data_IF_625734271216
#
_entry.id   IF_625734271216
#
_cell.length_a   1.000
_cell.length_b   1.000
_cell.length_c   1.000
_cell.angle_alpha   90.00
_cell.angle_beta   90.00
_cell.angle_gamma   90.00
#
_symmetry.space_group_name_H-M   'P 1'
#
loop_
_entity.id
_entity.type
_entity.pdbx_description
1 polymer ?
#
# COMPACT_ATOMS: atom_id res chain seq x y z
N UNK A 1 3.53 -39.76 35.64
CA UNK A 1 4.10 -39.76 34.14
C UNK A 1 3.12 -38.53 33.47
N UNK A 2 4.29 -37.90 32.47
CA UNK A 2 3.67 -36.29 32.52
C UNK A 2 3.05 -37.02 30.91
N UNK A 3 1.50 -36.21 31.04
CA UNK A 3 0.85 -36.28 29.53
C UNK A 3 0.73 -34.47 29.67
N UNK A 4 2.06 -33.99 29.34
CA UNK A 4 1.94 -32.61 29.01
C UNK A 4 3.67 -32.79 27.69
N UNK A 5 2.70 -32.21 26.55
CA UNK A 5 3.81 -31.77 25.39
C UNK A 5 3.98 -33.13 24.37
N UNK A 6 3.13 -33.76 23.34
CA UNK A 6 2.70 -33.53 22.51
C UNK A 6 2.23 -32.72 21.73
N UNK A 7 2.92 -31.19 21.55
CA UNK A 7 2.30 -30.12 20.23
C UNK A 7 2.80 -31.11 18.91
N UNK A 8 1.99 -31.62 18.14
CA UNK A 8 2.45 -32.21 17.07
C UNK A 8 2.53 -30.67 16.12
N UNK A 9 3.90 -30.44 15.76
CA UNK A 9 3.88 -29.77 14.90
C UNK A 9 3.58 -30.06 13.79
N UNK A 10 2.42 -30.09 13.04
CA UNK A 10 2.07 -29.69 11.40
C UNK A 10 3.61 -29.32 10.89
N UNK A 11 4.13 -30.50 10.07
CA UNK A 11 4.94 -29.46 9.01
C UNK A 11 4.61 -28.41 8.72
N UNK A 12 5.55 -27.85 8.07
CA UNK A 12 5.28 -26.35 7.82
C UNK A 12 4.38 -26.48 6.28
N UNK A 13 5.11 -27.74 5.55
CA UNK A 13 4.86 -28.08 4.24
C UNK A 13 3.59 -28.88 4.70
N UNK A 14 2.53 -29.10 5.49
CA UNK A 14 1.40 -29.81 5.35
C UNK A 14 0.33 -28.69 6.16
N UNK A 15 0.84 -27.17 6.19
CA UNK A 15 0.30 -26.32 6.66
C UNK A 15 -0.04 -24.81 5.55
N UNK A 16 -1.02 -24.27 6.03
CA UNK A 16 -1.61 -23.79 4.43
C UNK A 16 -2.59 -23.54 3.45
N UNK A 17 -2.98 -23.07 2.30
CA UNK A 17 -4.22 -23.00 1.39
C UNK A 17 -3.23 -22.70 0.41
N UNK A 18 -2.85 -23.29 -0.91
CA UNK A 18 -2.49 -23.29 -2.13
C UNK A 18 -3.06 -22.02 -2.39
N UNK A 19 -2.35 -20.65 -2.88
CA UNK A 19 -2.90 -19.44 -3.30
C UNK A 19 -2.39 -18.65 -4.45
N UNK A 20 -1.05 -18.81 -4.68
CA UNK A 20 -0.25 -18.06 -5.92
C UNK A 20 1.24 -19.11 -6.37
N UNK A 21 1.38 -19.15 -7.62
CA UNK A 21 2.60 -19.95 -7.96
C UNK A 21 3.75 -19.27 -8.11
N UNK A 22 4.86 -19.87 -7.58
CA UNK A 22 6.45 -19.84 -7.42
C UNK A 22 6.69 -19.40 -9.02
N UNK A 23 7.81 -18.20 -9.14
CA UNK A 23 8.18 -17.83 -10.03
C UNK A 23 9.37 -18.58 -10.69
N UNK A 24 10.05 -19.54 -9.77
CA UNK A 24 11.34 -20.43 -10.23
C UNK A 24 11.10 -21.42 -10.40
N UNK A 25 9.80 -22.22 -9.78
CA UNK A 25 9.15 -23.85 -10.35
C UNK A 25 7.29 -24.27 -10.71
N UNK A 26 7.46 -22.72 -10.73
CA UNK A 26 5.84 -22.45 -11.44
C UNK A 26 4.37 -23.57 -10.99
N UNK A 27 5.10 -24.30 -9.29
CA UNK A 27 4.05 -24.96 -8.70
C UNK A 27 3.78 -23.80 -7.71
N UNK A 28 2.32 -24.45 -7.19
CA UNK A 28 1.71 -23.57 -6.44
C UNK A 28 2.78 -23.58 -4.59
N UNK A 29 2.46 -22.19 -4.72
CA UNK A 29 2.73 -22.18 -2.89
C UNK A 29 1.58 -22.14 -2.16
N UNK A 30 1.91 -22.59 -0.93
CA UNK A 30 1.18 -22.23 0.30
C UNK A 30 1.26 -21.00 0.59
N UNK A 31 0.14 -20.44 1.37
CA UNK A 31 -0.31 -19.20 2.09
C UNK A 31 -0.36 -19.54 3.34
N UNK A 32 0.69 -19.56 4.45
CA UNK A 32 0.08 -19.61 5.83
C UNK A 32 -0.20 -18.56 6.61
N UNK A 33 -1.07 -18.58 7.09
CA UNK A 33 -2.26 -17.07 7.50
C UNK A 33 -1.62 -16.88 9.35
N UNK A 34 -0.81 -18.24 9.72
CA UNK A 34 -0.38 -18.13 11.17
C UNK A 34 0.71 -17.27 11.11
N UNK A 35 0.86 -15.97 12.55
CA UNK A 35 1.69 -15.55 13.04
C UNK A 35 3.09 -15.77 12.85
N UNK A 36 4.44 -15.41 11.89
CA UNK A 36 4.09 -14.45 10.97
C UNK A 36 3.59 -14.95 9.36
N UNK A 37 2.41 -14.24 8.91
CA UNK A 37 1.90 -14.81 7.77
C UNK A 37 3.05 -15.09 6.76
N UNK A 38 3.06 -15.89 5.66
CA UNK A 38 4.61 -16.53 4.58
C UNK A 38 3.50 -17.28 3.69
N UNK A 39 4.34 -16.90 2.28
CA UNK A 39 4.46 -17.88 1.30
C UNK A 39 5.43 -19.03 1.88
N UNK A 40 4.92 -20.35 0.98
CA UNK A 40 5.91 -21.50 1.31
C UNK A 40 5.73 -22.40 -0.07
N UNK A 41 7.12 -22.28 -0.63
CA UNK A 41 7.00 -23.53 -2.09
C UNK A 41 7.78 -24.29 -1.03
N UNK A 42 6.87 -25.76 -1.44
CA UNK A 42 7.39 -27.01 -1.37
C UNK A 42 8.10 -27.64 -2.35
N UNK A 43 8.53 -27.17 -3.16
CA UNK A 43 9.16 -27.78 -4.36
C UNK A 43 10.55 -26.80 -4.24
N UNK A 44 10.71 -25.75 -4.02
CA UNK A 44 12.09 -24.77 -3.84
C UNK A 44 12.27 -24.79 -2.54
N UNK A 45 11.65 -25.40 -1.87
CA UNK A 45 11.72 -25.39 0.23
C UNK A 45 11.68 -24.12 0.54
N UNK A 46 11.76 -23.04 -0.16
CA UNK A 46 11.75 -21.57 0.20
C UNK A 46 10.37 -20.79 1.05
N UNK A 47 11.10 -20.10 1.64
CA UNK A 47 9.84 -19.27 2.31
C UNK A 47 9.61 -17.30 2.16
N UNK A 48 8.95 -17.25 1.71
CA UNK A 48 8.45 -15.65 1.67
C UNK A 48 7.98 -15.08 2.51
N UNK A 49 8.15 -13.92 3.59
CA UNK A 49 7.58 -13.23 4.04
C UNK A 49 6.75 -12.59 3.73
N UNK A 50 4.79 -12.19 4.54
CA UNK A 50 4.55 -11.36 3.70
C UNK A 50 4.30 -10.24 4.70
N UNK A 51 3.43 -8.98 4.35
CA UNK A 51 3.51 -8.18 5.30
C UNK A 51 2.07 -8.04 6.71
N UNK A 52 2.08 -7.64 7.51
CA UNK A 52 1.47 -8.84 8.93
C UNK A 52 0.39 -7.58 9.05
N UNK A 53 -0.75 -8.36 9.58
CA UNK A 53 -2.08 -7.36 10.15
C UNK A 53 -2.76 -6.99 8.82
N UNK A 54 -2.54 -7.49 7.98
CA UNK A 54 -4.03 -7.22 6.92
C UNK A 54 -4.25 -8.64 6.34
N UNK A 55 -4.98 -8.84 5.23
CA UNK A 55 -5.57 -9.66 4.35
C UNK A 55 -4.63 -9.78 2.97
N UNK A 56 -4.36 -10.94 2.48
CA UNK A 56 -3.73 -11.30 1.66
C UNK A 56 -4.37 -11.97 0.70
N UNK A 57 -4.56 -12.34 -0.32
CA UNK A 57 -5.23 -12.39 -2.03
C UNK A 57 -4.40 -13.11 -2.78
N UNK A 58 -4.30 -13.38 -3.69
CA UNK A 58 -4.31 -13.39 -5.16
C UNK A 58 -4.63 -12.41 -6.00
N UNK A 59 -3.92 -11.92 -6.31
CA UNK A 59 -3.77 -10.29 -7.64
C UNK A 59 -4.04 -10.41 -9.16
N UNK A 60 -5.48 -10.96 -9.69
CA UNK A 60 -5.59 -11.14 -10.89
C UNK A 60 -4.37 -11.79 -11.53
N UNK A 61 -4.19 -13.17 -10.90
CA UNK A 61 -3.35 -14.14 -11.68
C UNK A 61 -2.23 -13.02 -12.48
N UNK A 62 -1.81 -12.46 -12.54
CA UNK A 62 -0.47 -11.11 -13.17
C UNK A 62 0.85 -12.29 -12.21
N UNK A 63 1.60 -11.88 -13.09
CA UNK A 63 3.03 -12.31 -12.71
C UNK A 63 3.65 -11.00 -13.12
N UNK A 64 4.38 -10.99 -11.73
CA UNK A 64 5.86 -9.64 -12.20
C UNK A 64 6.89 -9.92 -13.00
N UNK A 65 7.04 -9.11 -13.78
CA UNK A 65 7.76 -9.34 -14.99
C UNK A 65 9.15 -9.42 -14.70
N UNK A 66 9.77 -9.51 -13.49
CA UNK A 66 11.44 -9.52 -13.48
C UNK A 66 11.49 -11.15 -12.92
N UNK A 67 10.52 -11.54 -12.41
CA UNK A 67 11.11 -13.39 -11.76
C UNK A 67 10.31 -14.15 -11.75
N UNK A 68 9.06 -14.06 -12.46
CA UNK A 68 7.57 -14.78 -12.82
C UNK A 68 6.29 -14.96 -11.74
N UNK A 69 6.67 -14.21 -10.81
CA UNK A 69 6.01 -14.94 -9.48
C UNK A 69 4.86 -14.19 -9.68
N UNK A 70 3.35 -15.00 -9.39
CA UNK A 70 2.40 -14.41 -9.26
C UNK A 70 2.25 -13.20 -8.29
N UNK A 71 1.40 -12.36 -8.22
CA UNK A 71 1.11 -11.35 -7.04
C UNK A 71 0.56 -11.63 -6.70
N UNK A 72 0.49 -11.15 -5.39
CA UNK A 72 -0.22 -10.81 -4.35
C UNK A 72 -0.74 -9.62 -3.97
N UNK A 73 -1.77 -9.74 -3.35
CA UNK A 73 -2.62 -7.99 -2.85
C UNK A 73 -2.57 -8.19 -1.38
N UNK A 74 -1.92 -7.23 -1.09
CA UNK A 74 -1.97 -7.02 0.76
C UNK A 74 -2.97 -6.21 0.78
N UNK A 75 -4.22 -6.18 1.66
CA UNK A 75 -5.37 -4.92 2.12
C UNK A 75 -5.37 -4.99 3.78
N UNK A 76 -5.24 -3.42 4.05
CA UNK A 76 -6.03 -3.43 5.44
C UNK A 76 -6.72 -3.35 5.92
N UNK A 77 -7.37 -3.27 7.12
CA UNK A 77 -9.00 -3.61 7.72
C UNK A 77 -9.14 -2.44 7.40
N UNK A 78 -10.24 -1.74 7.05
CA UNK A 78 -11.63 -0.74 7.61
C UNK A 78 -11.41 0.24 6.06
N UNK A 79 -12.14 1.61 6.08
CA UNK A 79 -12.54 2.37 4.66
C UNK A 79 -11.24 2.36 4.03
N UNK A 80 -10.12 3.53 5.12
CA UNK A 80 -9.13 4.18 4.79
C UNK A 80 -8.05 3.21 4.64
N UNK A 81 -7.98 1.95 4.86
CA UNK A 81 -6.95 0.78 4.78
C UNK A 81 -6.53 0.81 3.44
N UNK A 82 -4.90 1.03 3.15
CA UNK A 82 -4.27 0.63 2.23
C UNK A 82 -4.41 -0.73 1.74
N UNK A 83 -4.21 -0.73 0.14
CA UNK A 83 -4.03 -1.66 -0.29
C UNK A 83 -2.92 -1.63 -1.10
N UNK A 84 -2.36 -2.56 -1.68
CA UNK A 84 -1.35 -2.66 -2.53
C UNK A 84 -1.01 -4.09 -2.94
N UNK A 85 -0.56 -4.23 -4.27
CA UNK A 85 0.11 -5.60 -5.03
C UNK A 85 1.23 -5.49 -4.46
N UNK A 86 1.88 -6.90 -4.63
CA UNK A 86 3.17 -7.13 -4.17
C UNK A 86 3.65 -8.45 -4.84
N UNK A 87 4.92 -8.50 -5.63
CA UNK A 87 5.12 -10.01 -5.30
C UNK A 87 6.39 -10.52 -4.21
N UNK A 88 5.99 -11.77 -4.17
CA UNK A 88 6.71 -12.55 -2.86
C UNK A 88 7.94 -12.71 -2.77
N UNK A 89 8.76 -12.67 -3.78
CA UNK A 89 10.11 -12.36 -3.89
C UNK A 89 10.72 -11.15 -4.38
N UNK A 90 10.31 -10.25 -4.90
CA UNK A 90 10.73 -8.82 -4.69
C UNK A 90 10.79 -8.05 -3.17
N UNK A 91 9.66 -8.91 -2.50
CA UNK A 91 9.38 -8.48 -1.32
C UNK A 91 10.52 -8.59 -0.36
N UNK A 92 11.06 -10.18 -0.32
CA UNK A 92 11.64 -10.36 0.39
C UNK A 92 13.05 -10.03 0.25
N UNK A 93 13.74 -9.91 -1.11
CA UNK A 93 14.60 -10.08 -2.17
C UNK A 93 14.15 -9.06 -3.12
N UNK A 94 14.58 -8.06 -2.39
CA UNK A 94 14.30 -6.67 -3.58
C UNK A 94 15.74 -6.65 -4.58
N UNK A 95 15.54 -6.55 -5.72
CA UNK A 95 17.22 -6.91 -6.70
C UNK A 95 17.70 -5.37 -6.71
N UNK A 96 17.07 -4.59 -6.32
CA UNK A 96 18.02 -3.42 -6.37
C UNK A 96 18.72 -2.60 -5.03
N UNK A 97 19.57 -2.16 -5.23
CA UNK A 97 20.58 -1.70 -4.52
C UNK A 97 20.26 -0.19 -3.43
N UNK A 98 20.27 -0.10 -2.48
CA UNK A 98 20.17 0.71 -1.63
C UNK A 98 18.15 0.99 -1.09
N UNK A 99 17.60 0.15 -1.67
CA UNK A 99 15.61 -0.37 -1.32
C UNK A 99 16.07 -0.05 0.17
N UNK A 100 17.13 -0.62 1.25
CA UNK A 100 17.24 -1.04 2.69
C UNK A 100 17.05 0.68 3.23
N UNK A 101 17.78 1.59 1.98
CA UNK A 101 17.60 2.98 2.71
C UNK A 101 16.65 3.91 2.69
N UNK A 102 16.04 3.46 1.28
CA UNK A 102 14.98 4.38 0.68
C UNK A 102 14.03 4.62 1.19
N UNK A 103 13.47 3.36 1.52
CA UNK A 103 11.95 3.42 2.35
C UNK A 103 11.83 3.21 4.08
N UNK A 104 11.57 3.89 4.49
CA UNK A 104 11.04 3.80 5.84
C UNK A 104 11.12 2.29 6.14
N UNK A 105 11.37 0.83 5.74
CA UNK A 105 11.46 0.03 5.85
C UNK A 105 12.11 0.00 7.54
N UNK A 106 11.10 -0.87 8.09
CA UNK A 106 11.42 0.12 9.68
C UNK A 106 13.00 -1.01 10.07
N UNK A 107 14.19 -0.06 10.39
CA UNK A 107 15.04 -0.89 11.12
C UNK A 107 14.55 -1.91 11.99
N UNK A 108 14.22 -2.33 12.18
CA UNK A 108 13.74 -3.61 12.89
C UNK A 108 14.47 -4.26 13.75
N UNK A 109 15.66 -4.18 13.33
CA UNK A 109 16.86 -4.72 13.74
C UNK A 109 18.33 -4.14 13.54
N UNK A 110 18.86 -3.94 14.46
CA UNK A 110 20.35 -3.46 14.24
C UNK A 110 21.82 -3.92 13.46
N UNK A 111 20.86 -4.84 12.69
CA UNK A 111 22.18 -5.76 11.82
C UNK A 111 21.49 -5.58 10.37
N UNK A 112 21.01 -4.81 9.83
CA UNK A 112 20.72 -4.13 7.92
C UNK A 112 20.22 -5.61 7.74
N UNK A 113 19.23 -6.16 8.48
CA UNK A 113 18.10 -7.45 7.85
C UNK A 113 16.83 -7.04 7.69
N UNK A 114 16.40 -6.58 7.09
CA UNK A 114 15.07 -6.16 6.85
C UNK A 114 13.83 -7.36 7.87
N UNK A 115 13.33 -6.60 8.98
CA UNK A 115 12.58 -7.79 10.18
C UNK A 115 11.55 -8.15 9.47
N UNK A 116 11.23 -9.35 9.86
CA UNK A 116 9.74 -10.34 9.26
C UNK A 116 8.77 -9.64 8.91
N UNK A 117 8.34 -9.08 7.69
CA UNK A 117 7.44 -8.50 7.33
C UNK A 117 8.07 -6.31 7.36
N UNK A 118 9.12 -6.24 6.85
CA UNK A 118 9.36 -5.46 6.18
C UNK A 118 9.99 -5.94 5.07
N UNK A 119 9.44 -5.24 4.02
CA UNK A 119 9.86 -5.80 2.30
C UNK A 119 9.44 -4.54 1.34
N UNK A 120 9.96 -4.84 0.44
CA UNK A 120 9.43 -3.75 -0.62
C UNK A 120 8.11 -4.19 -1.94
N UNK A 121 6.91 -3.60 -1.86
CA UNK A 121 5.70 -3.76 -2.17
C UNK A 121 6.06 -3.03 -3.66
N UNK A 122 5.09 -3.75 -4.43
CA UNK A 122 5.37 -3.10 -6.12
C UNK A 122 5.49 -1.55 -6.22
N UNK A 123 4.29 -0.99 -5.29
CA UNK A 123 4.58 0.56 -5.17
C UNK A 123 5.78 1.52 -5.25
N UNK A 124 7.26 0.28 -4.78
CA UNK A 124 8.12 1.25 -4.69
C UNK A 124 9.00 0.55 -5.45
N UNK A 125 8.77 -0.43 -6.53
CA UNK A 125 9.30 -1.07 -7.54
C UNK A 125 9.78 -0.27 -8.03
N UNK A 126 11.18 0.01 -8.73
CA UNK A 126 12.19 0.90 -10.00
C UNK A 126 11.69 0.30 -10.98
N UNK A 127 10.98 -1.07 -11.64
CA UNK A 127 11.52 -1.63 -12.76
C UNK A 127 10.66 -0.80 -13.55
N UNK A 128 11.09 -0.32 -14.38
CA UNK A 128 9.84 0.23 -15.87
C UNK A 128 9.10 -0.51 -16.63
N UNK A 129 9.29 -1.91 -16.38
CA UNK A 129 8.34 -2.31 -17.26
C UNK A 129 7.06 -3.16 -16.18
N UNK A 130 7.38 -2.86 -15.31
CA UNK A 130 6.68 -3.59 -13.57
C UNK A 130 5.04 -2.36 -13.86
N UNK A 131 4.24 -3.51 -14.34
CA UNK A 131 2.83 -2.16 -14.22
C UNK A 131 2.37 -1.72 -13.00
N UNK A 132 3.07 -2.17 -12.20
CA UNK A 132 2.15 -1.98 -10.66
C UNK A 132 4.17 -1.19 -9.99
N UNK A 133 4.64 -0.53 -10.80
CA UNK A 133 5.81 0.04 -10.42
C UNK A 133 5.89 1.34 -9.73
N UNK A 134 6.42 2.24 -9.17
CA UNK A 134 6.83 3.53 -8.69
C UNK A 134 6.40 4.13 -10.34
N UNK A 135 7.40 3.95 -11.12
CA UNK A 135 7.48 4.77 -12.13
C UNK A 135 6.20 4.63 -12.93
N UNK A 136 5.23 2.97 -13.26
CA UNK A 136 4.72 3.13 -13.75
C UNK A 136 3.04 3.83 -12.92
N UNK A 137 2.93 3.85 -11.90
CA UNK A 137 1.72 4.34 -11.15
C UNK A 137 1.86 5.72 -10.05
N UNK A 138 3.27 5.98 -9.98
CA UNK A 138 3.87 7.72 -9.37
C UNK A 138 2.84 8.61 -10.26
N UNK A 139 2.02 9.51 -9.62
CA UNK A 139 1.39 10.56 -10.03
C UNK A 139 2.50 11.99 -10.06
N UNK A 140 2.33 12.76 -8.80
CA UNK A 140 2.82 13.77 -8.55
C UNK A 140 3.92 13.91 -6.68
N UNK A 141 4.37 14.75 -6.51
CA UNK A 141 4.95 14.67 -5.48
C UNK A 141 4.07 14.83 -4.31
N UNK A 142 4.04 13.95 -3.23
CA UNK A 142 3.51 14.35 -1.74
C UNK A 142 3.46 15.79 -1.27
N UNK A 143 2.29 16.71 -0.85
CA UNK A 143 2.65 17.40 -0.12
C UNK A 143 3.62 17.53 1.51
N UNK A 144 3.08 16.63 1.87
CA UNK A 144 3.63 16.26 3.17
C UNK A 144 4.84 15.72 3.59
N UNK A 145 5.47 15.18 2.68
CA UNK A 145 6.51 14.47 2.46
C UNK A 145 7.66 14.57 1.21
N UNK A 146 8.79 13.54 1.39
CA UNK A 146 9.69 13.40 -0.13
C UNK A 146 9.56 11.98 -0.27
N UNK A 147 7.64 12.07 -0.24
CA UNK A 147 7.69 10.80 -1.33
C UNK A 147 7.15 11.10 -2.15
N UNK A 148 6.07 10.08 -2.81
CA UNK A 148 5.50 10.23 -3.91
C UNK A 148 4.02 9.50 -4.09
N UNK A 149 2.77 10.65 -4.48
CA UNK A 149 1.48 10.11 -4.47
C UNK A 149 1.29 8.49 -5.61
N UNK A 150 0.96 7.63 -5.41
CA UNK A 150 0.73 6.75 -6.27
C UNK A 150 -0.76 6.17 -6.41
N UNK A 151 -1.09 6.15 -7.94
CA UNK A 151 -2.28 5.55 -7.68
C UNK A 151 -3.00 4.05 -7.31
N UNK A 152 -3.66 3.75 -6.70
CA UNK A 152 -4.23 2.44 -6.37
C UNK A 152 -5.27 2.10 -6.90
N UNK A 153 -4.35 0.60 -7.84
CA UNK A 153 -5.12 0.47 -8.47
C UNK A 153 -6.26 -0.43 -8.39
N UNK A 154 -6.65 -1.24 -7.17
CA UNK A 154 -7.59 -1.75 -6.65
C UNK A 154 -8.81 -0.71 -5.85
N UNK A 155 -8.25 0.33 -5.88
CA UNK A 155 -9.19 1.66 -4.97
C UNK A 155 -10.57 1.74 -5.68
N UNK A 156 -10.66 1.29 -6.96
CA UNK A 156 -12.65 1.31 -7.57
C UNK A 156 -13.40 0.68 -6.59
N UNK A 157 -14.84 1.68 -6.55
CA UNK A 157 -15.18 2.77 -7.23
C UNK A 157 -14.55 3.72 -6.57
N UNK A 158 -13.43 4.03 -5.36
CA UNK A 158 -13.74 5.09 -4.60
C UNK A 158 -11.92 5.24 -5.03
N UNK A 159 -11.78 5.60 -6.29
CA UNK A 159 -10.13 5.73 -6.87
C UNK A 159 -9.56 6.65 -5.47
N UNK A 160 -8.54 6.63 -5.73
CA UNK A 160 -7.27 7.15 -4.39
C UNK A 160 -6.05 7.15 -4.98
N UNK A 161 -5.43 8.02 -4.50
CA UNK A 161 -3.58 8.24 -4.42
C UNK A 161 -3.34 8.13 -3.19
N UNK A 162 -2.32 7.02 -3.10
CA UNK A 162 -1.56 7.18 -1.49
C UNK A 162 -0.10 7.84 -1.53
N UNK A 163 0.07 8.27 -0.80
CA UNK A 163 1.94 8.48 -0.40
C UNK A 163 2.69 7.27 -0.04
N UNK A 164 3.68 6.94 -1.09
CA UNK A 164 4.39 5.94 -0.57
C UNK A 164 5.13 5.60 0.75
N UNK A 165 5.44 6.92 1.20
CA UNK A 165 6.11 7.45 2.54
C UNK A 165 5.45 7.81 3.79
N UNK A 166 4.44 8.36 3.43
CA UNK A 166 3.22 8.77 4.72
C UNK A 166 2.04 8.54 4.17
N UNK A 167 1.12 9.02 5.49
CA UNK A 167 -0.42 8.45 5.39
C UNK A 167 -0.93 9.21 4.78
N UNK A 168 -0.75 10.48 3.93
CA UNK A 168 -1.08 11.27 2.99
C UNK A 168 -2.23 10.40 1.97
N UNK A 169 -3.58 10.38 1.83
CA UNK A 169 -4.23 9.86 0.73
C UNK A 169 -5.04 10.89 0.36
N UNK A 170 -5.20 10.88 -1.38
CA UNK A 170 -6.15 11.94 -2.37
C UNK A 170 -6.97 10.96 -2.79
N UNK A 171 -8.65 11.31 -2.30
CA UNK A 171 -9.33 10.77 -3.39
C UNK A 171 -9.47 11.27 -4.72
N UNK A 172 -9.97 10.54 -5.67
CA UNK A 172 -9.82 11.22 -6.89
C UNK A 172 -11.38 11.29 -7.31
N UNK A 173 -11.46 11.80 -8.47
CA UNK A 173 -12.88 12.38 -8.59
C UNK A 173 -14.00 10.90 -8.69
N UNK A 174 -15.05 11.03 -8.08
CA UNK A 174 -16.39 10.51 -7.98
C UNK A 174 -16.92 10.13 -9.11
N UNK A 175 -17.29 8.61 -9.06
CA UNK A 175 -17.99 8.32 -10.47
C UNK A 175 -17.58 8.22 -11.78
N UNK A 176 -16.06 7.76 -11.44
CA UNK A 176 -15.33 7.43 -12.48
C UNK A 176 -15.67 5.34 -12.12
N UNK A 177 -15.43 5.14 -13.80
CA UNK A 177 -15.53 3.49 -13.84
C UNK A 177 -13.89 3.39 -14.24
N UNK A 178 -13.25 3.90 -14.72
CA UNK A 178 -11.91 3.88 -14.81
C UNK A 178 -10.61 4.59 -14.44
N UNK A 179 -10.01 4.63 -13.67
CA UNK A 179 -8.76 5.78 -13.14
C UNK A 179 -7.38 5.25 -13.86
N UNK A 180 -6.76 5.75 -14.51
CA UNK A 180 -4.94 5.12 -14.85
C UNK A 180 -4.05 6.37 -15.04
N UNK A 181 -2.66 6.02 -14.80
CA UNK A 181 -1.58 7.22 -15.36
C UNK A 181 -1.49 6.67 -16.50
N UNK A 182 -1.37 7.72 -17.37
CA UNK A 182 -0.48 8.25 -19.00
C UNK A 182 0.62 8.14 -19.05
N UNK A 183 1.51 7.80 -20.32
CA UNK A 183 3.01 8.02 -20.09
C UNK A 183 3.30 9.77 -20.17
N UNK A 184 2.23 10.87 -20.70
CA UNK A 184 2.36 12.25 -20.70
C UNK A 184 2.48 12.49 -19.36
N UNK A 185 3.29 13.91 -19.10
CA UNK A 185 3.68 14.82 -18.18
C UNK A 185 3.40 16.13 -18.32
N UNK A 186 2.50 16.46 -17.23
CA UNK A 186 2.42 18.36 -17.22
C UNK A 186 3.56 19.31 -17.50
N UNK A 187 3.16 19.61 -18.59
CA UNK A 187 4.11 21.04 -19.00
C UNK A 187 4.57 22.09 -18.11
N UNK A 188 3.93 22.07 -16.53
CA UNK A 188 3.82 23.00 -15.64
C UNK A 188 4.26 22.95 -14.40
N UNK A 189 3.69 21.19 -13.93
CA UNK A 189 4.24 20.58 -12.52
C UNK A 189 5.29 19.28 -12.55
N UNK A 190 5.20 18.81 -14.25
CA UNK A 190 5.80 17.52 -14.41
C UNK A 190 4.65 16.11 -13.76
N UNK A 191 4.08 16.22 -13.04
CA UNK A 191 2.77 15.83 -12.54
C UNK A 191 2.38 14.52 -13.83
N UNK A 192 2.36 13.20 -13.82
CA UNK A 192 1.48 12.18 -14.78
C UNK A 192 0.24 12.65 -14.91
N UNK A 193 0.09 12.62 -16.06
CA UNK A 193 -1.59 13.05 -16.66
C UNK A 193 -2.66 11.57 -16.32
N UNK A 194 -3.22 11.72 -15.71
CA UNK A 194 -4.15 10.80 -15.77
C UNK A 194 -5.37 10.58 -16.54
N UNK A 195 -5.70 9.71 -17.68
CA UNK A 195 -6.72 9.25 -17.63
C UNK A 195 -8.09 9.02 -17.22
N UNK A 196 -8.94 9.57 -16.87
CA UNK A 196 -10.25 9.20 -16.23
C UNK A 196 -11.31 8.67 -17.12
N UNK A 197 -12.12 7.86 -16.58
CA UNK A 197 -13.00 7.32 -17.67
C UNK A 197 -14.75 7.52 -16.69
N UNK A 198 -15.07 8.75 -17.10
CA UNK A 198 -16.47 8.69 -16.24
C UNK A 198 -17.96 7.90 -16.41
N UNK A 199 -18.41 7.60 -16.00
CA UNK A 199 -19.74 7.08 -16.13
C UNK A 199 -20.81 7.39 -16.85
N UNK A 200 -21.21 7.18 -17.73
CA UNK A 200 -21.90 7.91 -18.78
C UNK A 200 -23.22 8.55 -18.37
N UNK A 201 -23.67 7.85 -17.16
CA UNK A 201 -24.84 8.47 -15.81
C UNK A 201 -24.54 9.36 -15.35
N UNK A 202 -22.88 9.68 -14.63
CA UNK A 202 -23.11 11.09 -14.02
C UNK A 202 -21.72 12.04 -14.45
N UNK A 203 -21.47 11.44 -15.60
CA UNK A 203 -20.47 12.14 -15.91
C UNK A 203 -20.19 13.75 -16.12
N UNK A 204 -19.23 14.19 -15.12
CA UNK A 204 -19.34 15.86 -14.72
C UNK A 204 -19.05 16.94 -16.26
N UNK A 205 -18.46 16.16 -17.52
CA UNK A 205 -18.16 16.75 -18.48
C UNK A 205 -19.68 17.57 -19.62
N UNK A 206 -19.36 18.77 -19.71
CA UNK A 206 -20.72 19.76 -20.34
C UNK A 206 -20.84 18.83 -21.82
N UNK A 207 -20.18 18.42 -22.51
CA UNK A 207 -20.16 18.06 -23.83
C UNK A 207 -20.86 16.22 -23.67
N UNK A 208 -20.81 15.74 -22.67
CA UNK A 208 -21.73 14.65 -22.20
C UNK A 208 -20.74 13.34 -22.99
N UNK A 209 -19.31 13.58 -22.70
CA UNK A 209 -18.14 12.30 -23.16
C UNK A 209 -17.91 12.10 -21.61
N UNK A 210 -16.97 11.29 -21.79
CA UNK A 210 -16.82 10.35 -20.61
C UNK A 210 -15.71 10.07 -20.28
N UNK A 211 -14.24 10.08 -21.53
CA UNK A 211 -12.93 10.31 -21.20
C UNK A 211 -12.64 11.66 -21.30
N UNK A 212 -11.63 12.11 -20.26
CA UNK A 212 -11.45 13.23 -19.53
C UNK A 212 -9.59 12.73 -19.69
N UNK A 213 -8.50 13.56 -19.74
CA UNK A 213 -7.27 13.53 -19.53
C UNK A 213 -6.81 14.93 -19.18
N UNK A 214 -6.06 14.88 -18.06
CA UNK A 214 -5.89 16.00 -17.26
C UNK A 214 -4.93 15.73 -16.22
N UNK A 215 -3.86 16.99 -16.05
CA UNK A 215 -3.19 16.84 -14.36
C UNK A 215 -3.97 17.00 -13.37
N UNK A 216 -3.52 16.58 -12.16
CA UNK A 216 -4.77 16.65 -10.94
C UNK A 216 -4.61 17.73 -10.17
N UNK A 217 -3.13 18.76 -10.51
CA UNK A 217 -2.51 19.56 -9.98
C UNK A 217 -3.00 20.98 -10.70
N UNK A 218 -3.19 20.92 -12.28
CA UNK A 218 -2.96 22.03 -12.79
C UNK A 218 -4.25 22.43 -13.55
N UNK A 219 -4.98 21.33 -13.56
CA UNK A 219 -6.20 21.43 -14.47
C UNK A 219 -7.55 21.79 -13.68
N UNK A 220 -8.38 22.53 -14.23
CA UNK A 220 -9.00 23.33 -13.45
C UNK A 220 -10.31 21.75 -12.44
N UNK A 221 -10.81 21.15 -13.47
CA UNK A 221 -11.73 20.14 -13.07
C UNK A 221 -11.13 19.02 -12.12
N UNK A 222 -10.10 18.63 -12.96
CA UNK A 222 -9.76 17.40 -11.79
C UNK A 222 -9.69 17.97 -10.33
N UNK A 223 -8.81 19.39 -10.47
CA UNK A 223 -8.39 19.82 -9.33
C UNK A 223 -9.43 20.07 -8.46
N UNK A 224 -10.66 20.60 -8.74
CA UNK A 224 -12.06 20.47 -8.19
C UNK A 224 -12.51 19.58 -7.59
N UNK A 225 -12.39 18.45 -8.29
CA UNK A 225 -12.54 17.04 -7.49
C UNK A 225 -12.00 16.01 -6.70
N UNK A 226 -10.79 16.45 -6.47
CA UNK A 226 -9.94 15.69 -5.44
C UNK A 226 -10.26 16.13 -4.07
N UNK A 227 -10.12 15.70 -2.90
CA UNK A 227 -10.31 15.64 -1.60
C UNK A 227 -9.02 14.85 -0.62
N UNK A 228 -8.31 15.47 -0.23
CA UNK A 228 -6.95 14.90 0.60
C UNK A 228 -7.62 14.48 1.88
N UNK A 229 -6.97 13.63 2.03
CA UNK A 229 -7.31 12.97 3.87
C UNK A 229 -6.24 12.12 3.87
N UNK A 230 -5.91 12.06 5.73
CA UNK A 230 -4.76 10.83 6.26
C UNK A 230 -5.76 9.56 6.53
N UNK A 231 -4.90 8.42 5.63
CA UNK A 231 -5.06 7.25 5.90
C UNK A 231 -4.28 6.19 7.65
N UNK A 232 -5.13 5.40 7.06
CA UNK A 232 -4.14 4.58 8.07
C UNK A 232 -2.40 4.16 8.50
N UNK A 233 -2.23 4.83 9.41
CA UNK A 233 -0.79 4.75 9.31
C UNK A 233 -0.32 2.92 9.10
N UNK A 234 0.78 2.86 8.21
CA UNK A 234 1.34 1.62 8.44
C UNK A 234 2.72 1.74 9.02
N UNK A 235 3.47 3.28 9.14
CA UNK A 235 4.43 4.17 9.89
C UNK A 235 3.95 4.45 11.06
N UNK A 236 3.55 3.46 11.95
CA UNK A 236 3.74 4.33 13.16
C UNK A 236 5.30 5.01 13.51
N UNK A 237 5.30 6.36 13.56
CA UNK A 237 6.20 6.71 14.30
C UNK A 237 6.46 6.94 15.44
N UNK A 238 7.57 5.88 15.78
CA UNK A 238 7.70 5.26 16.97
C UNK A 238 8.67 6.55 17.67
N UNK A 239 8.17 8.17 17.03
CA UNK A 239 8.19 9.02 18.07
C UNK A 239 7.31 9.29 19.24
N UNK A 240 8.60 9.37 20.44
CA UNK A 240 7.41 9.71 21.77
C UNK A 240 6.40 8.84 22.17
N UNK A 241 6.79 7.31 22.94
CA UNK A 241 6.06 7.08 23.63
C UNK A 241 7.36 7.09 25.02
N UNK A 242 7.58 7.82 25.61
CA UNK A 242 8.45 8.45 26.69
C UNK A 242 7.06 7.42 27.76
N UNK A 243 7.80 6.21 27.94
CA UNK A 243 7.44 5.08 28.81
C UNK A 243 8.96 5.29 29.92
N UNK A 244 8.56 6.54 30.99
CA UNK A 244 8.64 6.31 32.64
C UNK A 244 7.71 7.28 33.30
N UNK A 245 7.04 5.72 34.18
CA UNK A 245 7.39 5.85 35.28
C UNK A 245 7.42 6.49 36.24
N UNK A 246 6.20 7.17 36.77
CA UNK A 246 6.13 7.72 38.09
C UNK A 246 4.72 7.59 39.13
N UNK A 247 5.66 6.51 39.94
CA UNK A 247 4.21 6.79 40.64
C UNK A 247 3.38 7.96 40.92
N UNK A 248 2.09 8.01 41.92
CA UNK A 248 1.61 8.91 42.67
C UNK A 248 -0.39 9.00 42.58
N UNK A 249 -0.64 8.94 43.87
CA UNK A 249 -1.81 8.86 44.22
C UNK A 249 -2.82 9.68 44.29
N UNK A 250 -4.46 9.49 43.77
CA UNK A 250 -5.15 9.80 44.52
C UNK A 250 -5.82 11.30 43.64
N UNK A 251 -7.21 11.67 43.35
CA UNK A 251 -7.62 12.78 42.93
C UNK A 251 -8.94 13.07 42.29
N UNK A 252 -9.95 12.94 42.94
CA UNK A 252 -11.15 13.62 42.00
C UNK A 252 -11.25 14.71 41.26
N UNK A 253 -12.35 14.85 40.61
CA UNK A 253 -12.87 15.60 39.38
C UNK A 253 -12.58 16.04 37.72
N UNK A 254 -13.45 16.13 37.56
CA UNK A 254 -13.43 17.22 36.11
C UNK A 254 -14.45 17.11 35.45
N UNK A 255 -15.45 17.68 34.63
CA UNK A 255 -16.62 17.56 33.65
C UNK A 255 -15.51 18.07 32.60
N UNK A 256 -15.66 18.18 31.28
CA UNK A 256 -15.60 18.98 30.04
C UNK A 256 -15.48 18.03 28.88
N UNK A 257 -16.57 17.94 28.12
CA UNK A 257 -17.08 19.13 26.54
C UNK A 257 -16.17 17.78 25.80
N UNK A 258 -16.92 18.28 24.38
CA UNK A 258 -16.50 17.83 23.55
C UNK A 258 -15.64 18.48 22.61
N UNK A 259 -14.52 18.11 21.66
CA UNK A 259 -13.71 18.54 20.76
C UNK A 259 -14.25 17.87 19.68
N UNK A 260 -15.28 18.08 19.18
CA UNK A 260 -14.93 17.59 17.42
C UNK A 260 -13.88 17.93 16.78
N UNK A 261 -12.92 17.10 16.62
CA UNK A 261 -11.82 17.11 15.40
C UNK A 261 -12.11 17.32 14.29
N UNK A 262 -13.02 18.59 13.83
CA UNK A 262 -13.49 18.81 12.40
C UNK A 262 -11.93 18.38 11.46
N UNK A 263 -12.14 17.98 10.66
CA UNK A 263 -10.78 18.01 9.85
C UNK A 263 -11.31 19.49 8.67
N UNK A 264 -9.90 20.09 9.14
CA UNK A 264 -9.95 21.05 8.36
C UNK A 264 -10.07 20.84 6.37
N UNK A 265 -11.25 21.33 5.79
CA UNK A 265 -10.76 20.82 4.56
C UNK A 265 -9.85 21.57 3.61
N UNK A 266 -8.49 21.58 4.07
CA UNK A 266 -7.50 21.90 3.46
C UNK A 266 -8.03 22.18 1.71
N UNK A 267 -7.81 23.29 0.98
CA UNK A 267 -7.75 23.15 -0.59
C UNK A 267 -6.34 22.83 -0.44
N UNK A 268 -6.27 22.21 -2.17
CA UNK A 268 -5.21 21.53 -2.77
C UNK A 268 -3.90 23.01 -3.24
N UNK A 269 -4.94 23.84 -3.10
CA UNK A 269 -4.19 25.48 -3.89
C UNK A 269 -3.42 26.10 -2.61
N UNK A 270 -3.38 25.74 -1.05
CA UNK A 270 -2.32 26.39 -0.37
C UNK A 270 -0.77 25.65 0.32
N UNK A 271 -0.53 25.03 -1.05
CA UNK A 271 0.96 24.71 -1.30
C UNK A 271 1.90 24.78 -2.31
#
# INVERSE_FOLDING_TARGET
MDALFEAQFSPLADSGRALSKCGKCLRYMKYISTQPSRMYCGTCEEVYYLPQKGTIKLYKELTCPLDNFELLIFSLAGPEGKSFPLCPYCYNSPPFEGIDTLFGATKTSSTGKLGKGAGMPCFLCPHPTCPHSLIAQGVCACPECSGTLVLDPVSAPKWRLYCNMCNCLVYLPQGAHKISTTRDRCPECESTILEVDFNKKTTPLLDGSTLYTGCILCDELLHSLVEMKHGKSFFKRMGSRGRGRGSGRGGFRGRGRGGKWDDPKMSFRDF
#
